data_IF_269796508369
#
_entry.id   IF_269796508369
#
_cell.length_a   1.000
_cell.length_b   1.000
_cell.length_c   1.000
_cell.angle_alpha   90.00
_cell.angle_beta   90.00
_cell.angle_gamma   90.00
#
_symmetry.space_group_name_H-M   'P 1'
#
loop_
_entity.id
_entity.type
_entity.pdbx_description
1 polymer ?
#
# COMPACT_ATOMS: atom_id res chain seq x y z
N UNK A 1 6.15 6.99 -23.54
CA UNK A 1 4.54 6.55 -22.32
C UNK A 1 3.70 8.23 -22.10
N UNK A 2 3.16 8.36 -22.43
CA UNK A 2 1.93 9.69 -21.73
C UNK A 2 0.91 9.08 -20.48
N UNK A 3 1.87 9.78 -19.40
CA UNK A 3 1.23 9.17 -18.05
C UNK A 3 -0.31 9.90 -18.05
N UNK A 4 -1.19 9.04 -18.05
CA UNK A 4 -2.82 9.65 -17.77
C UNK A 4 -3.02 10.55 -16.45
N UNK A 5 -3.65 11.46 -16.97
CA UNK A 5 -3.59 12.58 -15.50
C UNK A 5 -4.51 11.66 -14.54
N UNK A 6 -4.31 12.50 -13.36
CA UNK A 6 -4.71 11.76 -11.96
C UNK A 6 -6.42 11.45 -12.07
N UNK A 7 -7.18 12.92 -12.95
CA UNK A 7 -8.48 12.98 -12.59
C UNK A 7 -9.38 12.70 -13.20
N UNK A 8 -8.30 11.57 -14.82
CA UNK A 8 -9.37 10.95 -15.90
C UNK A 8 -9.65 9.54 -15.42
N UNK A 9 -7.95 8.92 -14.59
CA UNK A 9 -7.82 7.64 -14.16
C UNK A 9 -8.41 7.40 -12.53
N UNK A 10 -9.02 8.35 -11.91
CA UNK A 10 -9.79 7.98 -10.98
C UNK A 10 -11.53 8.42 -11.23
N UNK A 11 -11.87 9.16 -12.23
CA UNK A 11 -12.86 8.88 -12.76
C UNK A 11 -13.27 7.81 -13.85
N UNK A 12 -12.54 7.40 -14.35
CA UNK A 12 -12.78 5.70 -15.23
C UNK A 12 -12.45 4.69 -13.59
N UNK A 13 -11.65 4.51 -13.27
CA UNK A 13 -11.72 3.70 -11.74
C UNK A 13 -13.26 3.61 -11.48
N UNK A 14 -13.67 4.46 -10.86
CA UNK A 14 -14.94 4.98 -10.26
C UNK A 14 -15.94 4.51 -11.56
N UNK A 15 -16.46 4.72 -12.59
CA UNK A 15 -16.91 4.24 -13.62
C UNK A 15 -16.73 2.76 -13.40
N UNK A 16 -16.09 2.37 -13.74
CA UNK A 16 -15.37 1.01 -13.64
C UNK A 16 -15.89 -0.32 -12.09
N UNK A 17 -15.80 0.65 -11.02
CA UNK A 17 -16.68 0.09 -9.75
C UNK A 17 -17.79 0.20 -9.92
N UNK A 18 -18.44 1.08 -11.04
CA UNK A 18 -19.97 1.37 -11.30
C UNK A 18 -20.82 0.21 -12.32
N UNK A 19 -19.64 -0.43 -12.95
CA UNK A 19 -20.02 -1.42 -13.82
C UNK A 19 -20.53 -2.87 -13.49
N UNK A 20 -21.97 -3.20 -14.04
CA UNK A 20 -22.15 -4.29 -13.69
C UNK A 20 -21.43 -5.65 -13.24
N UNK A 21 -20.19 -5.99 -14.17
CA UNK A 21 -19.31 -6.83 -13.92
C UNK A 21 -18.19 -6.84 -12.17
N UNK A 22 -17.99 -5.36 -11.88
CA UNK A 22 -17.46 -5.03 -10.96
C UNK A 22 -18.83 -5.27 -9.78
N UNK A 23 -19.13 -5.93 -8.95
CA UNK A 23 -19.99 -6.20 -8.05
C UNK A 23 -19.21 -6.08 -6.45
N UNK A 24 -20.12 -6.10 -5.79
CA UNK A 24 -19.67 -5.85 -4.52
C UNK A 24 -18.86 -8.08 -3.87
N UNK A 25 -19.16 -8.47 -4.84
CA UNK A 25 -18.94 -9.91 -4.51
C UNK A 25 -17.31 -9.85 -4.55
N UNK A 26 -16.92 -9.31 -6.24
CA UNK A 26 -15.60 -9.40 -7.14
C UNK A 26 -14.63 -8.64 -5.71
N UNK A 27 -15.20 -7.26 -5.53
CA UNK A 27 -14.40 -6.68 -4.62
C UNK A 27 -14.14 -7.21 -3.35
N UNK A 28 -15.12 -7.66 -2.63
CA UNK A 28 -14.81 -8.91 -1.22
C UNK A 28 -13.56 -9.88 -1.42
N UNK A 29 -13.80 -10.59 -2.49
CA UNK A 29 -12.34 -11.53 -3.10
C UNK A 29 -11.50 -11.16 -3.43
N UNK A 30 -11.67 -9.76 -4.04
CA UNK A 30 -10.12 -9.03 -4.18
C UNK A 30 -9.57 -8.39 -2.51
N UNK A 31 -10.47 -8.15 -1.95
CA UNK A 31 -10.70 -7.65 -0.39
C UNK A 31 -9.44 -8.93 0.54
N UNK A 32 -10.06 -10.39 0.05
CA UNK A 32 -9.93 -11.00 1.11
C UNK A 32 -8.20 -11.55 0.13
N UNK A 33 -8.16 -11.70 -1.17
CA UNK A 33 -7.04 -11.62 -1.48
C UNK A 33 -5.96 -10.63 -1.20
N UNK A 34 -6.26 -9.65 -1.08
CA UNK A 34 -5.45 -8.46 -0.09
C UNK A 34 -5.11 -9.07 0.64
N UNK A 35 -5.86 -9.40 1.99
CA UNK A 35 -5.49 -9.71 2.81
C UNK A 35 -4.33 -10.48 3.13
N UNK A 36 -4.80 -11.74 2.41
CA UNK A 36 -4.03 -13.20 2.69
C UNK A 36 -2.54 -12.68 1.97
N UNK A 37 -2.35 -11.40 1.06
CA UNK A 37 -1.02 -11.18 0.60
C UNK A 37 -0.14 -10.12 1.66
N UNK A 38 -1.21 -9.39 2.08
CA UNK A 38 -0.71 -8.16 3.26
C UNK A 38 -0.08 -8.84 4.55
N UNK A 39 -0.58 -10.34 4.61
CA UNK A 39 -0.05 -10.82 6.10
C UNK A 39 1.19 -11.40 5.38
N UNK A 40 1.69 -12.20 4.39
CA UNK A 40 3.02 -12.06 3.93
C UNK A 40 3.76 -10.88 3.59
N UNK A 41 3.47 -9.97 3.38
CA UNK A 41 3.77 -8.19 3.10
C UNK A 41 4.18 -7.59 4.80
N UNK A 42 3.24 -7.97 5.18
CA UNK A 42 3.10 -8.04 6.74
C UNK A 42 4.46 -8.06 7.84
N UNK A 43 4.55 -9.40 7.51
CA UNK A 43 5.69 -10.46 7.95
C UNK A 43 7.13 -9.73 7.36
N UNK A 44 6.90 -9.76 6.38
CA UNK A 44 8.20 -9.30 5.40
C UNK A 44 8.77 -7.81 5.99
N UNK A 45 7.50 -6.97 6.00
CA UNK A 45 7.83 -5.24 6.65
C UNK A 45 7.97 -5.72 7.93
N UNK A 46 7.65 -6.31 8.99
CA UNK A 46 8.09 -6.43 10.10
C UNK A 46 9.12 -6.65 10.05
N UNK A 47 10.12 -7.70 9.58
CA UNK A 47 11.42 -8.01 9.95
C UNK A 47 12.31 -6.94 9.50
N UNK A 48 11.95 -6.29 8.57
CA UNK A 48 12.83 -4.90 7.89
C UNK A 48 12.86 -4.02 9.01
N UNK A 49 11.09 -3.68 9.51
CA UNK A 49 11.00 -2.64 10.78
C UNK A 49 11.92 -2.78 11.81
N UNK A 50 12.07 -4.54 12.50
CA UNK A 50 12.95 -4.49 13.69
C UNK A 50 14.21 -4.70 13.35
N UNK A 51 14.90 -4.72 11.85
CA UNK A 51 16.24 -5.26 11.87
C UNK A 51 16.60 -3.82 11.76
N UNK A 52 15.91 -2.98 11.01
CA UNK A 52 16.30 -1.05 10.82
C UNK A 52 16.42 -0.51 12.24
N UNK A 53 15.18 -0.79 12.92
CA UNK A 53 15.22 -0.82 14.25
C UNK A 53 16.56 -1.08 15.63
N UNK A 54 16.83 -2.40 15.33
CA UNK A 54 18.22 -2.22 16.06
C UNK A 54 19.61 -2.05 15.65
N UNK A 55 19.53 -1.80 14.16
CA UNK A 55 20.62 -1.06 13.52
C UNK A 55 20.80 0.50 14.19
N UNK A 56 19.50 1.01 14.41
CA UNK A 56 19.86 2.66 14.00
C UNK A 56 20.41 3.40 13.43
N UNK A 57 20.26 3.15 12.48
CA UNK A 57 21.44 4.27 11.38
C UNK A 57 21.22 5.39 11.24
N UNK A 58 20.43 6.42 12.06
CA UNK A 58 20.75 7.66 12.04
C UNK A 58 20.94 8.07 13.92
N UNK A 59 20.85 7.17 14.56
CA UNK A 59 20.92 7.16 16.25
C UNK A 59 20.14 8.41 16.60
N UNK A 60 18.77 8.49 16.03
CA UNK A 60 17.79 9.63 16.06
C UNK A 60 16.58 9.16 15.76
N UNK A 61 15.59 9.15 16.29
CA UNK A 61 14.28 8.61 16.40
C UNK A 61 13.90 7.27 16.04
N UNK A 62 14.51 5.96 16.72
CA UNK A 62 14.86 4.72 15.44
C UNK A 62 13.56 4.11 15.11
N UNK A 63 12.28 4.33 15.83
CA UNK A 63 11.07 3.75 15.28
C UNK A 63 10.62 4.39 14.13
N UNK A 64 11.19 5.41 14.27
CA UNK A 64 10.21 6.45 12.54
C UNK A 64 11.13 6.10 11.58
N UNK A 65 12.63 6.20 11.31
CA UNK A 65 13.43 5.78 11.06
C UNK A 65 13.17 4.56 10.75
N UNK A 66 12.84 3.43 11.10
CA UNK A 66 12.69 2.32 10.74
C UNK A 66 11.58 2.01 9.98
N UNK A 67 10.44 2.93 10.27
CA UNK A 67 9.56 2.69 9.83
C UNK A 67 9.62 2.90 8.07
N UNK A 68 10.04 4.33 8.06
CA UNK A 68 9.98 4.96 6.63
C UNK A 68 10.96 4.04 5.71
N UNK A 69 12.38 3.53 6.48
CA UNK A 69 13.39 3.01 5.46
C UNK A 69 12.64 1.36 5.02
N UNK A 70 12.14 0.86 6.03
CA UNK A 70 11.11 -0.33 5.51
C UNK A 70 9.89 -0.31 4.87
N UNK A 71 9.07 0.89 4.81
CA UNK A 71 8.26 0.87 4.25
C UNK A 71 8.66 1.15 2.82
N UNK A 72 9.85 2.41 2.15
CA UNK A 72 10.07 2.18 1.20
C UNK A 72 10.56 0.52 0.59
N UNK A 73 11.59 0.04 1.30
CA UNK A 73 11.81 -1.07 0.66
C UNK A 73 10.81 -2.75 0.58
N UNK A 74 9.91 -2.40 1.43
CA UNK A 74 8.84 -3.46 1.03
C UNK A 74 7.88 -2.48 -0.15
N UNK A 75 7.62 -1.17 -0.19
CA UNK A 75 6.61 -0.97 -1.13
C UNK A 75 6.66 -1.63 -2.14
N UNK A 76 8.60 -1.55 -2.72
CA UNK A 76 8.66 -2.36 -4.55
C UNK A 76 8.14 -4.37 -4.32
N UNK A 77 8.38 -4.77 -2.98
CA UNK A 77 7.82 -6.21 -2.96
C UNK A 77 6.28 -6.25 -2.97
N UNK A 78 5.88 -5.26 -2.18
CA UNK A 78 4.10 -5.02 -2.10
C UNK A 78 3.85 -4.82 -3.28
N UNK A 79 4.07 -4.17 -4.50
CA UNK A 79 3.48 -3.50 -5.67
C UNK A 79 3.90 -5.10 -6.63
N UNK A 80 4.82 -5.86 -6.11
CA UNK A 80 4.91 -6.67 -7.15
C UNK A 80 3.73 -8.10 -6.93
N UNK A 81 3.73 -8.29 -5.43
CA UNK A 81 2.77 -9.26 -5.06
C UNK A 81 1.48 -9.16 -5.06
N UNK A 82 1.10 -7.57 -4.66
CA UNK A 82 -0.28 -7.26 -5.40
C UNK A 82 -0.93 -7.33 -6.50
N UNK A 83 0.19 -6.71 -7.25
CA UNK A 83 -0.22 -7.45 -8.74
C UNK A 83 -0.14 -8.22 -9.87
N UNK A 84 0.49 -8.95 -8.60
CA UNK A 84 0.59 -11.21 -9.99
C UNK A 84 -0.74 -11.50 -8.38
N UNK A 85 -0.46 -11.61 -7.10
CA UNK A 85 -1.38 -12.10 -6.59
C UNK A 85 -3.25 -11.45 -5.83
N UNK A 86 -3.10 -10.58 -5.45
CA UNK A 86 -4.48 -9.89 -5.63
C UNK A 86 -5.45 -9.39 -6.39
N UNK A 87 -4.43 -8.65 -7.58
CA UNK A 87 -5.20 -8.31 -8.34
C UNK A 87 -5.51 -8.83 -9.79
N UNK A 88 -3.98 -9.69 -9.71
CA UNK A 88 -3.56 -10.43 -11.38
C UNK A 88 -4.39 -9.47 -12.18
N UNK A 89 -3.62 -8.35 -12.16
CA UNK A 89 -3.47 -7.34 -12.95
C UNK A 89 -3.15 -7.37 -14.48
N UNK A 90 -3.11 -7.23 -15.85
CA UNK A 90 -3.08 -7.45 -17.16
C UNK A 90 -2.22 -6.12 -17.17
N UNK A 91 -2.46 -4.88 -16.57
CA UNK A 91 -1.79 -3.42 -16.73
C UNK A 91 -0.64 -3.70 -16.98
N UNK A 92 0.22 -2.55 -17.90
CA UNK A 92 1.77 -2.41 -18.19
C UNK A 92 2.47 -2.20 -16.94
N UNK A 93 3.07 -2.95 -16.33
CA UNK A 93 4.05 -3.17 -15.27
C UNK A 93 4.30 -1.48 -14.72
N UNK A 94 5.26 -0.93 -15.87
CA UNK A 94 6.24 0.30 -15.31
C UNK A 94 4.76 1.57 -15.03
N UNK A 95 3.50 1.23 -15.65
CA UNK A 95 1.87 2.25 -15.56
C UNK A 95 1.86 1.80 -13.93
N UNK A 96 1.59 0.54 -14.00
CA UNK A 96 0.63 0.28 -12.37
C UNK A 96 1.74 0.50 -11.44
N UNK A 97 3.15 0.49 -11.33
CA UNK A 97 3.94 0.74 -10.81
C UNK A 97 4.50 2.17 -10.40
N UNK A 98 4.06 3.10 -11.39
CA UNK A 98 4.32 5.13 -11.02
C UNK A 98 3.07 5.02 -10.20
N UNK A 99 1.91 4.54 -10.83
CA UNK A 99 0.54 4.80 -9.93
C UNK A 99 0.21 4.57 -8.40
N UNK A 100 0.87 3.01 -8.28
CA UNK A 100 1.58 2.64 -6.90
C UNK A 100 2.26 3.06 -5.78
N UNK A 101 3.23 3.63 -7.04
CA UNK A 101 4.22 4.43 -6.11
C UNK A 101 3.35 5.88 -5.45
N UNK A 102 2.92 7.01 -5.97
CA UNK A 102 2.05 7.63 -5.93
C UNK A 102 1.07 7.38 -4.14
N UNK A 103 0.83 6.44 -4.90
CA UNK A 103 -0.38 5.71 -3.72
C UNK A 103 0.47 5.55 -2.36
N UNK A 104 1.45 4.87 -2.07
CA UNK A 104 2.30 4.14 -1.05
C UNK A 104 2.72 5.45 -0.63
N UNK A 105 3.59 6.27 -1.77
CA UNK A 105 4.35 7.63 -1.38
C UNK A 105 3.06 8.88 -0.65
N UNK A 106 2.32 8.78 -0.55
CA UNK A 106 1.05 9.64 0.30
C UNK A 106 0.98 8.40 1.19
N UNK A 107 0.53 7.38 1.25
CA UNK A 107 0.43 6.47 2.57
C UNK A 107 1.62 6.87 3.26
N UNK A 108 2.46 6.53 3.04
CA UNK A 108 4.57 6.38 3.21
C UNK A 108 4.50 7.74 4.57
N UNK A 109 3.68 9.14 3.83
CA UNK A 109 4.58 10.22 4.36
C UNK A 109 3.69 9.99 5.60
N UNK A 110 1.86 9.73 5.32
CA UNK A 110 1.56 10.29 6.26
C UNK A 110 1.32 9.01 7.42
N UNK A 111 1.59 7.65 7.10
CA UNK A 111 2.29 6.84 8.10
C UNK A 111 3.22 6.89 8.91
N UNK A 112 4.31 7.97 8.33
CA UNK A 112 5.31 7.87 9.03
C UNK A 112 5.39 8.50 10.23
N UNK A 113 4.48 10.20 9.71
CA UNK A 113 3.91 10.67 10.58
C UNK A 113 3.37 10.09 11.86
N UNK A 114 2.42 9.43 11.29
CA UNK A 114 1.49 8.89 12.14
C UNK A 114 2.31 7.73 13.35
N UNK A 115 3.53 7.29 12.74
CA UNK A 115 4.25 6.52 13.53
C UNK A 115 5.08 7.11 14.84
N UNK A 116 5.79 8.48 14.26
CA UNK A 116 6.01 9.66 15.06
C UNK A 116 5.71 9.74 16.16
N UNK A 117 4.19 10.70 15.59
CA UNK A 117 3.47 11.22 16.74
C UNK A 117 2.89 9.80 18.06
N UNK A 118 2.43 8.56 17.20
CA UNK A 118 2.69 7.34 18.38
C UNK A 118 3.48 7.30 19.46
N UNK A 119 4.82 7.14 18.73
CA UNK A 119 6.04 6.71 19.60
C UNK A 119 6.58 7.60 20.28
N UNK A 120 6.65 8.84 20.19
CA UNK A 120 7.35 9.83 21.06
C UNK A 120 6.32 10.84 21.12
N UNK A 121 5.23 11.20 20.95
CA UNK A 121 4.34 12.23 21.11
C UNK A 121 3.41 11.64 22.62
N UNK A 122 2.71 10.42 21.84
CA UNK A 122 1.88 9.67 22.95
C UNK A 122 2.25 8.85 23.69
N UNK A 123 3.74 8.70 23.66
CA UNK A 123 4.34 7.26 24.09
C UNK A 123 3.94 6.26 23.96
N UNK A 124 3.69 5.57 22.70
CA UNK A 124 2.94 4.28 22.83
C UNK A 124 4.48 3.58 22.64
N UNK A 125 4.27 2.21 22.85
CA UNK A 125 5.27 1.44 22.53
C UNK A 125 5.64 1.06 20.97
N UNK A 126 6.52 1.49 20.31
CA UNK A 126 6.97 1.47 18.86
C UNK A 126 5.86 0.08 18.26
N UNK A 127 6.15 -1.46 18.82
CA UNK A 127 5.75 -2.13 18.22
C UNK A 127 4.22 -2.40 18.22
N UNK A 128 3.25 -1.90 19.20
CA UNK A 128 1.83 -1.37 19.07
C UNK A 128 1.93 -0.05 18.28
N UNK A 129 2.78 0.83 17.86
CA UNK A 129 2.41 1.63 17.05
C UNK A 129 2.82 1.27 15.38
N UNK A 130 3.08 0.84 15.28
CA UNK A 130 3.61 -0.25 14.35
C UNK A 130 2.22 -0.98 13.70
N UNK A 131 1.64 -1.76 14.68
CA UNK A 131 0.36 -2.80 14.63
C UNK A 131 -1.19 -1.31 14.37
N UNK A 132 -1.11 -0.67 15.28
CA UNK A 132 -2.03 0.36 15.02
C UNK A 132 -1.90 1.15 13.38
N UNK A 133 -0.49 1.19 12.82
CA UNK A 133 -0.63 2.00 11.56
C UNK A 133 -1.13 0.93 10.53
N UNK A 134 -0.72 -0.19 10.57
CA UNK A 134 -0.67 -1.48 9.70
C UNK A 134 -2.32 -1.96 9.44
N UNK A 135 -3.34 -1.45 10.66
CA UNK A 135 -4.36 -1.99 11.27
C UNK A 135 -5.20 -0.31 9.87
N UNK A 136 -4.76 0.50 10.82
CA UNK A 136 -5.50 2.06 10.40
C UNK A 136 -5.29 1.84 8.60
N UNK A 137 -3.60 1.81 8.12
CA UNK A 137 -3.49 2.28 6.59
C UNK A 137 -3.61 1.14 5.60
N UNK A 138 -3.84 0.23 6.06
CA UNK A 138 -3.93 -1.61 5.32
C UNK A 138 -5.40 -1.09 4.20
N UNK A 139 -6.79 -0.65 4.58
CA UNK A 139 -7.45 -0.25 4.04
C UNK A 139 -7.96 0.69 2.89
N UNK A 140 -6.88 1.93 3.66
CA UNK A 140 -6.91 3.05 2.43
C UNK A 140 -5.89 2.55 1.66
N UNK A 141 -4.98 1.71 1.89
CA UNK A 141 -3.76 1.53 0.39
C UNK A 141 -4.32 0.27 -0.09
N UNK A 142 -5.75 -0.53 0.11
CA UNK A 142 -6.50 -1.28 -1.25
C UNK A 142 -7.40 -0.32 -1.72
N UNK A 143 -7.87 0.70 -1.35
CA UNK A 143 -8.60 0.81 -1.90
C UNK A 143 -7.79 2.17 -3.00
N UNK A 144 -6.51 2.73 -2.40
CA UNK A 144 -5.42 3.69 -3.07
C UNK A 144 -5.40 2.58 -4.75
N UNK A 145 -4.42 1.41 -4.25
CA UNK A 145 -4.23 0.73 -5.23
C UNK A 145 -5.21 0.72 -6.31
N UNK A 146 -6.19 -0.26 -5.46
CA UNK A 146 -7.50 -0.46 -7.24
C UNK A 146 -8.35 0.74 -7.39
N UNK A 147 -7.76 2.04 -7.00
CA UNK A 147 -8.22 3.15 -7.99
C UNK A 147 -7.15 3.33 -8.71
N UNK A 148 -6.04 3.37 -8.42
CA UNK A 148 -4.84 4.16 -9.43
C UNK A 148 -4.04 3.46 -9.97
N UNK A 149 -3.36 2.60 -9.11
CA UNK A 149 -2.59 1.56 -9.92
C UNK A 149 -3.12 -0.06 -10.31
N UNK A 150 -4.60 -0.07 -9.98
CA UNK A 150 -5.10 -1.27 -10.75
C UNK A 150 -6.73 -1.43 -10.99
N UNK A 151 -7.11 0.33 -12.29
CA UNK A 151 -8.44 -0.01 -12.07
C UNK A 151 -9.20 -0.67 -12.61
N UNK A 152 -10.48 -1.80 -12.17
CA UNK A 152 -11.25 -2.42 -12.53
C UNK A 152 -11.53 -2.15 -14.49
N UNK A 153 -11.81 -1.30 -15.14
CA UNK A 153 -11.97 -1.22 -16.24
C UNK A 153 -11.06 -1.86 -17.33
N UNK A 154 -9.88 -1.95 -17.08
CA UNK A 154 -8.45 -2.02 -17.23
C UNK A 154 -8.30 -3.35 -17.31
N UNK A 155 -8.77 -4.62 -16.27
CA UNK A 155 -8.44 -6.08 -16.41
C UNK A 155 -9.99 -6.42 -17.43
N UNK A 156 -10.67 -5.46 -17.52
CA UNK A 156 -11.93 -6.14 -19.01
C UNK A 156 -11.22 -6.01 -20.36
N UNK A 157 -10.54 -5.19 -20.50
CA UNK A 157 -10.74 -5.42 -22.10
C UNK A 157 -9.60 -6.80 -22.62
N UNK A 158 -9.35 -8.00 -21.92
CA UNK A 158 -9.03 -9.01 -22.53
C UNK A 158 -10.27 -9.78 -22.63
#
# INVERSE_FOLDING_TARGET
MMLENPKDRVKRAKEGLKSADYDIRRMMAEYIRYLGVAIFNGIFFWTLYEAVYWIDPLAIYPATVAWAIAYLIGSFEAHYMHRALTFKSTIDYKESLYWAFIVYGIIGIVSTISEHLLVYVFDVHHRIAWAINMCAFGFMMFLGLRLLAFPPEMDLEE
#
